data_IF_538955889126
#
_entry.id   IF_538955889126
#
_cell.length_a   1.000
_cell.length_b   1.000
_cell.length_c   1.000
_cell.angle_alpha   90.00
_cell.angle_beta   90.00
_cell.angle_gamma   90.00
#
_symmetry.space_group_name_H-M   'P 1'
#
loop_
_entity.id
_entity.type
_entity.pdbx_description
1 polymer ?
2 polymer ?
3 branched ?
4 branched ?
5 branched ?
6 non-polymer ?
7 non-polymer ?
#
# COMPACT_ATOMS: atom_id res chain seq x y z
N UNK A 8 12.55 14.65 4.93
CA UNK A 8 13.52 15.41 4.15
C UNK A 8 14.94 15.12 4.59
N UNK A 9 15.85 15.11 3.62
CA UNK A 9 17.28 15.12 3.91
C UNK A 9 17.95 16.15 3.00
N UNK A 10 19.23 16.42 3.23
CA UNK A 10 19.92 17.46 2.48
C UNK A 10 20.64 16.91 1.25
N UNK A 11 20.63 17.69 0.18
CA UNK A 11 21.28 17.32 -1.07
C UNK A 11 22.77 17.10 -0.91
N UNK A 12 23.25 15.93 -1.31
CA UNK A 12 24.68 15.62 -1.22
C UNK A 12 25.31 15.50 -2.61
N UNK A 13 24.49 15.37 -3.64
CA UNK A 13 25.01 15.21 -5.00
C UNK A 13 25.45 16.54 -5.61
N UNK A 14 26.71 16.58 -6.09
CA UNK A 14 27.37 17.75 -6.66
C UNK A 14 26.55 18.48 -7.72
N UNK A 15 26.11 17.76 -8.75
CA UNK A 15 25.44 18.37 -9.90
C UNK A 15 24.14 19.11 -9.52
N UNK A 16 23.55 18.73 -8.39
CA UNK A 16 22.25 19.27 -7.98
C UNK A 16 22.30 20.25 -6.81
N UNK A 17 23.50 20.53 -6.31
CA UNK A 17 23.64 21.49 -5.21
C UNK A 17 23.40 22.91 -5.70
N UNK A 18 22.61 23.66 -4.94
CA UNK A 18 22.34 25.06 -5.26
C UNK A 18 21.63 25.27 -6.58
N UNK A 19 20.65 24.41 -6.87
CA UNK A 19 19.83 24.55 -8.07
C UNK A 19 18.61 25.43 -7.77
N UNK A 20 18.25 25.50 -6.49
CA UNK A 20 17.11 26.28 -6.05
C UNK A 20 16.69 25.89 -4.64
N UNK A 21 16.93 24.63 -4.28
CA UNK A 21 16.55 24.11 -2.97
C UNK A 21 17.64 23.17 -2.47
N UNK A 22 17.79 23.07 -1.15
CA UNK A 22 18.85 22.26 -0.57
C UNK A 22 18.34 20.93 -0.02
N UNK A 23 17.04 20.71 -0.09
CA UNK A 23 16.45 19.53 0.54
C UNK A 23 15.66 18.62 -0.40
N UNK A 24 16.01 17.34 -0.39
CA UNK A 24 15.34 16.33 -1.20
C UNK A 24 14.98 15.10 -0.37
N UNK A 25 14.09 14.26 -0.89
CA UNK A 25 13.70 13.05 -0.18
C UNK A 25 14.17 11.79 -0.91
N UNK A 26 14.08 10.65 -0.22
CA UNK A 26 14.39 9.36 -0.82
C UNK A 26 13.44 8.30 -0.29
N UNK A 27 13.05 7.32 -1.13
CA UNK A 27 13.47 7.14 -2.53
C UNK A 27 12.79 8.12 -3.50
N UNK A 28 13.35 8.21 -4.70
CA UNK A 28 12.88 9.14 -5.73
C UNK A 28 11.97 8.47 -6.75
N UNK A 29 11.55 9.23 -7.75
CA UNK A 29 10.72 8.73 -8.84
C UNK A 29 11.37 7.56 -9.58
N UNK A 30 12.69 7.42 -9.45
CA UNK A 30 13.41 6.33 -10.10
C UNK A 30 13.63 5.17 -9.15
N UNK A 31 13.14 5.31 -7.92
CA UNK A 31 13.29 4.27 -6.90
C UNK A 31 14.77 4.01 -6.58
N UNK A 32 15.41 5.00 -5.96
CA UNK A 32 16.81 4.89 -5.56
C UNK A 32 16.93 4.89 -4.04
N UNK A 33 17.86 4.10 -3.52
CA UNK A 33 18.07 4.05 -2.08
C UNK A 33 18.73 5.31 -1.56
N UNK A 34 19.97 5.52 -2.00
CA UNK A 34 20.78 6.65 -1.53
C UNK A 34 20.92 7.72 -2.61
N UNK A 35 21.32 8.92 -2.19
CA UNK A 35 21.63 9.98 -3.14
C UNK A 35 22.86 9.58 -3.95
N UNK A 36 23.77 8.85 -3.31
CA UNK A 36 24.98 8.37 -3.95
C UNK A 36 24.66 7.43 -5.12
N UNK A 37 23.67 6.56 -4.92
CA UNK A 37 23.21 5.69 -6.00
C UNK A 37 22.58 6.53 -7.11
N UNK A 38 21.84 7.56 -6.71
CA UNK A 38 21.18 8.44 -7.66
C UNK A 38 22.19 9.31 -8.40
N UNK A 39 23.28 9.64 -7.70
CA UNK A 39 24.32 10.49 -8.24
C UNK A 39 25.14 9.84 -9.33
N UNK A 40 25.45 8.55 -9.14
CA UNK A 40 26.19 7.74 -10.10
C UNK A 40 25.54 7.75 -11.49
N UNK A 41 24.21 7.84 -11.50
CA UNK A 41 23.44 7.80 -12.73
C UNK A 41 23.29 9.18 -13.37
N UNK A 42 22.99 10.20 -12.56
CA UNK A 42 22.82 11.54 -13.08
C UNK A 42 24.16 12.15 -13.51
N UNK A 43 25.25 11.61 -12.99
CA UNK A 43 26.60 12.04 -13.36
C UNK A 43 26.91 11.68 -14.81
N UNK A 44 26.21 10.67 -15.33
CA UNK A 44 26.38 10.26 -16.70
C UNK A 44 25.86 11.32 -17.68
N UNK A 45 25.21 12.35 -17.16
CA UNK A 45 24.70 13.44 -17.98
C UNK A 45 25.63 14.66 -17.92
N UNK A 46 26.66 14.58 -17.09
CA UNK A 46 27.56 15.71 -16.85
C UNK A 46 28.04 16.44 -18.12
N UNK A 47 28.40 15.69 -19.18
CA UNK A 47 28.72 16.37 -20.44
C UNK A 47 27.63 17.35 -20.87
N UNK A 48 26.40 16.87 -21.00
CA UNK A 48 25.29 17.69 -21.50
C UNK A 48 25.01 18.93 -20.66
N UNK A 49 25.42 18.89 -19.39
CA UNK A 49 25.27 20.04 -18.52
C UNK A 49 26.28 21.12 -18.91
N UNK A 50 27.53 20.68 -19.10
CA UNK A 50 28.62 21.57 -19.49
C UNK A 50 28.42 22.17 -20.87
N UNK A 51 27.98 21.34 -21.82
CA UNK A 51 27.63 21.79 -23.16
C UNK A 51 26.55 22.87 -23.07
N UNK A 52 25.71 22.77 -22.05
CA UNK A 52 24.57 23.64 -21.85
C UNK A 52 23.69 23.63 -23.09
N UNK A 53 23.30 22.43 -23.52
CA UNK A 53 22.40 22.29 -24.66
C UNK A 53 21.03 22.83 -24.29
N UNK A 54 20.75 22.85 -23.00
CA UNK A 54 19.54 23.47 -22.46
C UNK A 54 19.84 23.98 -21.06
N UNK A 55 19.40 25.21 -20.76
CA UNK A 55 19.61 25.83 -19.44
C UNK A 55 18.88 25.04 -18.38
N UNK A 56 17.77 24.45 -18.78
CA UNK A 56 16.85 23.77 -17.86
C UNK A 56 17.34 22.39 -17.44
N UNK A 57 18.18 21.78 -18.25
CA UNK A 57 18.59 20.39 -18.03
C UNK A 57 19.06 20.07 -16.62
N UNK A 58 19.90 20.94 -16.05
CA UNK A 58 20.42 20.70 -14.70
C UNK A 58 19.30 20.70 -13.67
N UNK A 59 18.36 21.64 -13.84
CA UNK A 59 17.20 21.72 -12.96
C UNK A 59 16.26 20.55 -13.17
N UNK A 60 16.03 20.20 -14.44
CA UNK A 60 15.13 19.11 -14.77
C UNK A 60 15.66 17.78 -14.24
N UNK A 61 16.91 17.46 -14.55
CA UNK A 61 17.50 16.21 -14.11
C UNK A 61 17.54 16.11 -12.60
N UNK A 62 17.56 17.25 -11.93
CA UNK A 62 17.66 17.27 -10.48
C UNK A 62 16.28 17.19 -9.82
N UNK A 63 15.25 17.65 -10.51
CA UNK A 63 13.89 17.56 -9.99
C UNK A 63 13.40 16.13 -10.10
N UNK A 64 14.09 15.34 -10.91
CA UNK A 64 13.70 13.96 -11.17
C UNK A 64 14.52 12.98 -10.35
N UNK A 65 15.81 13.25 -10.22
CA UNK A 65 16.72 12.36 -9.49
C UNK A 65 16.81 12.71 -8.01
N UNK A 66 16.57 13.99 -7.70
CA UNK A 66 16.47 14.44 -6.32
C UNK A 66 15.34 15.45 -6.18
N UNK A 67 14.09 14.97 -6.25
CA UNK A 67 12.93 15.86 -6.24
C UNK A 67 12.86 16.68 -4.96
N UNK A 68 12.16 17.80 -5.00
CA UNK A 68 12.13 18.73 -3.89
C UNK A 68 11.48 18.08 -2.67
N UNK A 69 11.88 18.52 -1.49
CA UNK A 69 11.26 18.02 -0.26
C UNK A 69 10.91 19.20 0.64
N UNK A 70 9.62 19.38 0.89
CA UNK A 70 9.17 20.52 1.67
C UNK A 70 8.55 20.12 3.00
N UNK A 71 8.77 20.96 4.01
CA UNK A 71 8.26 20.71 5.36
C UNK A 71 6.84 21.26 5.54
N UNK A 72 6.31 21.92 4.52
CA UNK A 72 4.94 22.41 4.56
C UNK A 72 4.05 21.68 3.55
N UNK A 73 4.67 21.22 2.46
CA UNK A 73 3.97 20.50 1.41
C UNK A 73 4.53 19.08 1.29
N UNK A 74 3.76 18.10 1.74
CA UNK A 74 4.25 16.72 1.77
C UNK A 74 3.79 15.84 0.60
N UNK A 75 3.18 16.47 -0.41
CA UNK A 75 2.89 15.78 -1.67
C UNK A 75 4.03 16.03 -2.64
N UNK A 76 4.38 15.02 -3.47
CA UNK A 76 5.47 15.17 -4.44
C UNK A 76 5.26 16.37 -5.35
N UNK A 77 6.37 16.93 -5.85
CA UNK A 77 6.31 18.09 -6.73
C UNK A 77 7.25 17.89 -7.92
N UNK A 78 6.70 17.53 -9.08
CA UNK A 78 7.44 17.26 -10.30
C UNK A 78 7.61 18.52 -11.15
N UNK A 79 8.57 18.50 -12.09
CA UNK A 79 8.71 19.63 -13.02
C UNK A 79 7.60 19.62 -14.04
N UNK A 80 7.20 20.78 -14.54
CA UNK A 80 6.12 20.83 -15.52
C UNK A 80 6.56 20.25 -16.84
N UNK A 81 5.58 19.91 -17.68
CA UNK A 81 5.84 19.33 -18.99
C UNK A 81 6.67 20.28 -19.86
N UNK A 82 6.46 21.58 -19.67
CA UNK A 82 7.15 22.58 -20.48
C UNK A 82 8.65 22.60 -20.19
N UNK A 83 9.01 22.46 -18.91
CA UNK A 83 10.41 22.41 -18.50
C UNK A 83 11.12 21.24 -19.16
N UNK A 84 10.46 20.08 -19.14
CA UNK A 84 11.00 18.89 -19.73
C UNK A 84 11.08 18.99 -21.25
N UNK A 85 10.07 19.58 -21.87
CA UNK A 85 10.02 19.70 -23.32
C UNK A 85 11.12 20.61 -23.88
N UNK A 86 11.63 21.50 -23.04
CA UNK A 86 12.71 22.41 -23.43
C UNK A 86 14.07 21.73 -23.32
N UNK A 87 14.26 20.97 -22.25
CA UNK A 87 15.48 20.21 -22.06
C UNK A 87 15.59 19.14 -23.15
N UNK A 88 14.45 18.55 -23.52
CA UNK A 88 14.44 17.56 -24.58
C UNK A 88 14.71 18.24 -25.92
N UNK A 89 14.18 19.44 -26.07
CA UNK A 89 14.35 20.20 -27.31
C UNK A 89 15.83 20.50 -27.57
N UNK A 90 16.55 20.89 -26.52
CA UNK A 90 17.94 21.25 -26.66
C UNK A 90 18.88 20.06 -26.70
N UNK A 91 18.62 19.09 -25.83
CA UNK A 91 19.56 17.97 -25.65
C UNK A 91 19.39 16.80 -26.62
N UNK A 92 18.15 16.40 -26.86
CA UNK A 92 17.88 15.23 -27.70
C UNK A 92 18.60 15.18 -29.05
N UNK A 93 18.60 16.29 -29.82
CA UNK A 93 19.30 16.19 -31.11
C UNK A 93 20.78 15.84 -30.96
N UNK A 94 21.44 16.49 -30.01
CA UNK A 94 22.86 16.25 -29.75
C UNK A 94 23.10 14.82 -29.29
N UNK A 95 22.20 14.34 -28.42
CA UNK A 95 22.28 12.99 -27.89
C UNK A 95 21.99 11.97 -28.98
N UNK A 96 20.99 12.28 -29.80
CA UNK A 96 20.65 11.47 -30.96
C UNK A 96 21.88 11.26 -31.86
N UNK A 97 22.67 12.32 -32.04
CA UNK A 97 23.83 12.29 -32.94
C UNK A 97 24.90 11.30 -32.50
N UNK A 98 24.87 10.92 -31.22
CA UNK A 98 25.86 10.00 -30.69
C UNK A 98 25.26 8.63 -30.34
N UNK A 99 24.05 8.36 -30.81
CA UNK A 99 23.44 7.07 -30.60
C UNK A 99 22.86 6.91 -29.20
N UNK A 100 22.32 8.01 -28.68
CA UNK A 100 21.67 8.02 -27.38
C UNK A 100 20.24 8.48 -27.49
N UNK A 101 19.32 7.56 -27.24
CA UNK A 101 17.90 7.87 -27.25
C UNK A 101 17.54 8.66 -26.00
N UNK A 102 16.59 9.58 -26.14
CA UNK A 102 16.06 10.32 -25.00
C UNK A 102 15.39 9.32 -24.07
N UNK A 103 15.88 9.23 -22.83
CA UNK A 103 15.48 8.19 -21.87
C UNK A 103 13.97 8.14 -21.63
N UNK A 104 13.43 6.93 -21.52
CA UNK A 104 11.98 6.74 -21.42
C UNK A 104 11.42 7.22 -20.08
N UNK A 105 12.27 7.31 -19.07
CA UNK A 105 11.89 7.87 -17.79
C UNK A 105 11.73 9.38 -17.90
N UNK A 106 12.51 9.98 -18.80
CA UNK A 106 12.53 11.43 -19.01
C UNK A 106 11.37 11.90 -19.87
N UNK A 107 10.53 10.98 -20.32
CA UNK A 107 9.42 11.32 -21.20
C UNK A 107 8.54 12.40 -20.59
N UNK A 108 7.99 13.26 -21.43
CA UNK A 108 7.38 14.51 -20.97
C UNK A 108 5.87 14.47 -20.83
N UNK A 109 5.24 13.44 -21.38
CA UNK A 109 3.80 13.26 -21.25
C UNK A 109 3.46 12.55 -19.95
N UNK A 110 4.49 12.06 -19.26
CA UNK A 110 4.34 11.43 -17.95
C UNK A 110 4.32 12.53 -16.88
N UNK A 111 4.42 13.78 -17.33
CA UNK A 111 4.45 14.93 -16.44
C UNK A 111 3.19 15.76 -16.58
N UNK A 112 2.81 16.45 -15.50
CA UNK A 112 1.66 17.36 -15.54
C UNK A 112 1.95 18.56 -16.41
N UNK A 113 0.91 19.16 -17.01
CA UNK A 113 1.07 20.41 -17.72
C UNK A 113 0.68 21.53 -16.76
N UNK A 114 1.27 22.71 -16.95
CA UNK A 114 1.02 23.82 -16.03
C UNK A 114 -0.39 24.36 -16.20
N UNK A 115 -0.99 24.82 -15.10
CA UNK A 115 -2.29 25.46 -15.16
C UNK A 115 -3.44 24.65 -14.58
N UNK A 116 -3.12 23.72 -13.67
CA UNK A 116 -4.14 22.89 -13.04
C UNK A 116 -3.89 22.79 -11.54
N UNK A 117 -4.88 23.19 -10.72
CA UNK A 117 -4.80 23.04 -9.26
C UNK A 117 -4.62 21.59 -8.84
N UNK A 118 -5.18 20.66 -9.62
CA UNK A 118 -5.02 19.22 -9.37
C UNK A 118 -3.61 18.74 -9.71
N UNK A 119 -3.09 19.23 -10.82
CA UNK A 119 -1.74 18.86 -11.26
C UNK A 119 -0.77 20.02 -10.98
N UNK A 120 -0.15 20.01 -9.81
CA UNK A 120 0.74 21.10 -9.38
C UNK A 120 2.20 20.80 -9.71
N UNK A 121 2.88 21.76 -10.35
CA UNK A 121 4.21 21.54 -10.88
C UNK A 121 5.17 22.73 -10.78
N UNK A 122 6.39 22.56 -11.29
CA UNK A 122 7.43 23.59 -11.23
C UNK A 122 7.85 24.06 -12.63
N UNK A 123 7.73 25.36 -12.89
CA UNK A 123 7.99 25.93 -14.21
C UNK A 123 8.05 27.46 -14.20
N UNK A 124 8.23 28.05 -15.38
CA UNK A 124 8.38 29.50 -15.55
C UNK A 124 7.11 30.22 -15.96
N UNK A 125 6.45 30.86 -14.99
CA UNK A 125 5.26 31.66 -15.22
C UNK A 125 4.17 30.92 -16.01
N UNK B 10 10.20 -21.08 20.69
CA UNK B 10 8.98 -20.64 21.35
C UNK B 10 9.20 -20.41 22.84
N UNK B 11 10.14 -19.52 23.16
CA UNK B 11 10.41 -19.16 24.55
C UNK B 11 10.08 -17.70 24.79
N UNK B 12 9.58 -17.38 26.01
CA UNK B 12 9.12 -16.04 26.38
C UNK B 12 10.08 -14.89 26.05
N UNK B 13 11.35 -15.19 25.79
CA UNK B 13 12.26 -14.15 25.34
C UNK B 13 11.96 -13.80 23.89
N UNK B 14 11.61 -14.82 23.11
CA UNK B 14 11.26 -14.63 21.71
C UNK B 14 9.85 -14.04 21.58
N UNK B 15 8.92 -14.55 22.37
CA UNK B 15 7.54 -14.05 22.36
C UNK B 15 7.45 -12.56 22.65
N UNK B 16 8.38 -12.04 23.44
CA UNK B 16 8.37 -10.62 23.83
C UNK B 16 9.00 -9.72 22.76
N UNK B 17 10.07 -10.20 22.14
CA UNK B 17 10.79 -9.40 21.16
C UNK B 17 9.99 -9.14 19.88
N UNK B 18 9.05 -10.03 19.58
CA UNK B 18 8.23 -9.90 18.38
C UNK B 18 6.85 -9.32 18.67
N UNK B 19 6.41 -9.43 19.93
CA UNK B 19 5.04 -9.09 20.31
C UNK B 19 4.62 -7.65 19.99
N UNK B 20 5.55 -6.71 20.12
CA UNK B 20 5.23 -5.32 19.81
C UNK B 20 4.87 -5.19 18.35
N UNK B 21 5.72 -5.74 17.50
CA UNK B 21 5.52 -5.67 16.06
C UNK B 21 4.27 -6.43 15.62
N UNK B 22 4.06 -7.61 16.20
CA UNK B 22 2.90 -8.43 15.87
C UNK B 22 1.59 -7.69 16.12
N UNK B 23 1.52 -7.01 17.26
CA UNK B 23 0.31 -6.29 17.64
C UNK B 23 -0.01 -5.19 16.64
N UNK B 24 1.04 -4.52 16.16
CA UNK B 24 0.89 -3.54 15.11
C UNK B 24 0.35 -4.20 13.85
N UNK B 25 0.85 -5.40 13.56
CA UNK B 25 0.44 -6.13 12.38
C UNK B 25 -1.01 -6.51 12.39
N UNK B 26 -1.46 -7.15 13.47
CA UNK B 26 -2.84 -7.55 13.61
C UNK B 26 -3.79 -6.36 13.49
N UNK B 27 -3.36 -5.20 13.99
CA UNK B 27 -4.13 -3.98 13.85
C UNK B 27 -4.29 -3.55 12.40
N UNK B 28 -3.21 -3.63 11.63
CA UNK B 28 -3.25 -3.36 10.19
C UNK B 28 -4.25 -4.28 9.49
N UNK B 29 -4.30 -5.51 9.96
CA UNK B 29 -5.21 -6.49 9.41
C UNK B 29 -6.63 -6.09 9.72
N UNK B 30 -6.85 -5.63 10.94
CA UNK B 30 -8.18 -5.21 11.36
C UNK B 30 -8.60 -3.94 10.63
N UNK B 31 -7.67 -3.01 10.52
CA UNK B 31 -7.93 -1.76 9.80
C UNK B 31 -8.26 -1.98 8.32
N UNK B 32 -7.57 -2.90 7.66
CA UNK B 32 -7.85 -3.21 6.26
C UNK B 32 -9.21 -3.91 6.10
N UNK B 33 -9.51 -4.79 7.04
CA UNK B 33 -10.80 -5.45 7.11
C UNK B 33 -11.90 -4.39 7.25
N UNK B 34 -11.64 -3.40 8.11
CA UNK B 34 -12.53 -2.27 8.27
C UNK B 34 -12.67 -1.50 6.96
N UNK B 35 -11.58 -1.39 6.20
CA UNK B 35 -11.62 -0.70 4.92
C UNK B 35 -12.49 -1.44 3.92
N UNK B 36 -12.21 -2.73 3.77
CA UNK B 36 -12.88 -3.55 2.75
C UNK B 36 -14.39 -3.60 2.96
N UNK B 37 -14.83 -3.45 4.20
CA UNK B 37 -16.24 -3.54 4.53
C UNK B 37 -16.83 -2.21 5.03
N UNK B 38 -16.16 -1.11 4.65
CA UNK B 38 -16.51 0.23 5.09
C UNK B 38 -17.99 0.59 4.91
N UNK B 39 -18.59 0.11 3.82
CA UNK B 39 -19.96 0.49 3.49
C UNK B 39 -20.91 -0.69 3.39
N UNK B 40 -20.60 -1.76 4.12
CA UNK B 40 -21.48 -2.92 4.18
C UNK B 40 -22.14 -3.02 5.56
N UNK B 41 -23.19 -3.83 5.67
CA UNK B 41 -23.96 -3.91 6.91
C UNK B 41 -23.12 -4.42 8.07
N UNK B 42 -22.33 -5.45 7.81
CA UNK B 42 -21.26 -5.84 8.71
C UNK B 42 -20.03 -5.02 8.33
N UNK B 43 -19.49 -4.25 9.26
CA UNK B 43 -18.43 -3.31 8.92
C UNK B 43 -17.15 -3.58 9.69
N UNK B 44 -16.90 -4.86 9.97
CA UNK B 44 -15.79 -5.26 10.83
C UNK B 44 -15.86 -4.53 12.17
N UNK B 45 -16.84 -4.91 13.02
CA UNK B 45 -16.92 -4.38 14.38
C UNK B 45 -15.94 -5.16 15.27
N UNK B 46 -14.70 -5.23 14.84
CA UNK B 46 -13.74 -6.10 15.48
C UNK B 46 -12.58 -5.33 16.07
N UNK B 47 -12.11 -5.81 17.21
CA UNK B 47 -10.91 -5.30 17.84
C UNK B 47 -9.78 -6.28 17.56
N UNK B 48 -8.55 -5.81 17.71
CA UNK B 48 -7.41 -6.69 17.71
C UNK B 48 -7.61 -7.71 18.83
N UNK B 49 -7.95 -7.19 20.01
CA UNK B 49 -8.20 -8.00 21.19
C UNK B 49 -9.16 -9.15 20.91
N UNK B 50 -10.20 -8.87 20.14
CA UNK B 50 -11.30 -9.81 19.96
C UNK B 50 -10.87 -11.16 19.40
N UNK B 51 -9.85 -11.18 18.55
CA UNK B 51 -9.42 -12.45 17.95
C UNK B 51 -8.60 -13.30 18.90
N UNK B 52 -8.30 -12.76 20.08
CA UNK B 52 -7.70 -13.51 21.17
C UNK B 52 -8.78 -13.96 22.14
N UNK B 53 -9.71 -13.03 22.42
CA UNK B 53 -10.85 -13.30 23.30
C UNK B 53 -11.85 -14.19 22.59
N UNK B 54 -11.83 -14.10 21.28
CA UNK B 54 -12.82 -14.76 20.41
C UNK B 54 -14.24 -14.26 20.68
N UNK B 55 -14.35 -13.22 21.50
CA UNK B 55 -15.63 -12.58 21.74
C UNK B 55 -15.95 -11.64 20.58
N UNK B 56 -17.17 -11.74 20.06
CA UNK B 56 -17.55 -10.97 18.90
C UNK B 56 -17.34 -11.75 17.62
N UNK B 57 -16.72 -12.92 17.74
CA UNK B 57 -16.58 -13.83 16.60
C UNK B 57 -16.39 -15.31 16.97
N UNK B 58 -17.31 -15.84 17.76
CA UNK B 58 -17.37 -17.29 17.96
C UNK B 58 -18.28 -17.86 16.90
N UNK B 59 -18.89 -16.96 16.13
CA UNK B 59 -19.78 -17.34 15.05
C UNK B 59 -18.92 -17.75 13.87
N UNK B 60 -18.98 -19.03 13.51
CA UNK B 60 -18.22 -19.52 12.36
C UNK B 60 -18.84 -19.05 11.05
N UNK B 61 -19.18 -17.77 10.98
CA UNK B 61 -19.79 -17.18 9.80
C UNK B 61 -18.76 -16.90 8.73
N UNK B 62 -19.26 -16.59 7.53
CA UNK B 62 -18.41 -16.26 6.40
C UNK B 62 -17.48 -15.09 6.70
N UNK B 63 -18.00 -14.13 7.46
CA UNK B 63 -17.28 -12.89 7.76
C UNK B 63 -16.19 -13.10 8.81
N UNK B 64 -16.37 -14.12 9.65
CA UNK B 64 -15.38 -14.44 10.65
C UNK B 64 -14.14 -15.04 9.98
N UNK B 65 -14.37 -15.71 8.86
CA UNK B 65 -13.29 -16.25 8.05
C UNK B 65 -12.36 -15.15 7.57
N UNK B 66 -12.96 -14.10 7.01
CA UNK B 66 -12.18 -12.99 6.50
C UNK B 66 -11.34 -12.35 7.60
N UNK B 67 -11.94 -12.15 8.77
CA UNK B 67 -11.20 -11.55 9.88
C UNK B 67 -9.95 -12.35 10.22
N UNK B 68 -10.08 -13.67 10.30
CA UNK B 68 -8.94 -14.53 10.59
C UNK B 68 -7.81 -14.41 9.57
N UNK B 69 -8.19 -14.46 8.29
CA UNK B 69 -7.23 -14.37 7.20
C UNK B 69 -6.49 -13.03 7.18
N UNK B 70 -7.24 -11.94 7.10
CA UNK B 70 -6.68 -10.60 6.96
C UNK B 70 -5.83 -10.16 8.15
N UNK B 71 -6.15 -10.67 9.34
CA UNK B 71 -5.35 -10.36 10.53
C UNK B 71 -4.10 -11.23 10.55
N UNK B 72 -4.24 -12.50 10.17
CA UNK B 72 -3.10 -13.38 10.03
C UNK B 72 -2.19 -12.81 8.95
N UNK B 73 -2.80 -12.39 7.86
CA UNK B 73 -2.08 -11.76 6.76
C UNK B 73 -1.41 -10.48 7.22
N UNK B 74 -2.03 -9.77 8.16
CA UNK B 74 -1.47 -8.53 8.66
C UNK B 74 -0.21 -8.75 9.46
N UNK B 75 -0.24 -9.75 10.33
CA UNK B 75 0.90 -10.08 11.17
C UNK B 75 2.08 -10.48 10.30
N UNK B 76 1.83 -11.38 9.35
CA UNK B 76 2.89 -11.83 8.45
C UNK B 76 3.46 -10.71 7.59
N UNK B 77 2.57 -9.96 6.95
CA UNK B 77 2.97 -8.85 6.08
C UNK B 77 3.86 -7.86 6.80
N UNK B 78 3.42 -7.43 7.98
CA UNK B 78 4.12 -6.40 8.73
C UNK B 78 5.51 -6.85 9.19
N UNK B 79 5.60 -8.08 9.70
CA UNK B 79 6.86 -8.59 10.21
C UNK B 79 7.84 -9.02 9.11
N UNK B 80 7.30 -9.46 7.98
CA UNK B 80 8.13 -9.73 6.81
C UNK B 80 8.79 -8.43 6.39
N UNK B 81 8.05 -7.33 6.45
CA UNK B 81 8.58 -6.02 6.15
C UNK B 81 9.46 -5.53 7.31
N UNK B 82 9.10 -5.91 8.53
CA UNK B 82 9.94 -5.61 9.69
C UNK B 82 11.32 -6.21 9.52
N UNK B 83 11.34 -7.49 9.16
CA UNK B 83 12.58 -8.23 8.93
C UNK B 83 13.44 -7.58 7.86
N UNK B 84 12.82 -7.27 6.73
CA UNK B 84 13.54 -6.71 5.58
C UNK B 84 14.17 -5.35 5.89
N UNK B 85 13.43 -4.48 6.57
CA UNK B 85 14.03 -3.24 7.08
C UNK B 85 14.94 -3.55 8.26
N UNK B 86 15.66 -2.56 8.74
CA UNK B 86 16.58 -2.79 9.84
C UNK B 86 15.91 -2.79 11.20
N UNK B 87 15.07 -3.78 11.45
CA UNK B 87 14.33 -3.83 12.71
C UNK B 87 14.72 -5.01 13.59
N UNK B 88 15.09 -6.12 12.98
CA UNK B 88 15.58 -7.27 13.72
C UNK B 88 16.98 -7.65 13.27
N UNK B 89 17.86 -7.89 14.23
CA UNK B 89 19.23 -8.27 13.94
C UNK B 89 19.33 -9.73 13.52
N UNK B 90 18.50 -10.56 14.14
CA UNK B 90 18.47 -12.00 13.89
C UNK B 90 18.30 -12.34 12.42
N UNK B 91 17.26 -11.80 11.80
CA UNK B 91 16.99 -12.12 10.42
C UNK B 91 17.55 -11.06 9.46
N UNK B 92 18.26 -11.52 8.45
CA UNK B 92 18.58 -10.68 7.31
C UNK B 92 17.44 -10.88 6.34
N UNK B 93 17.65 -10.61 5.06
CA UNK B 93 16.61 -10.90 4.07
C UNK B 93 16.91 -12.16 3.27
N UNK B 94 16.18 -12.34 2.16
CA UNK B 94 16.35 -13.50 1.31
C UNK B 94 17.63 -13.39 0.50
N UNK B 95 18.75 -13.76 1.12
CA UNK B 95 20.05 -13.72 0.46
C UNK B 95 20.21 -14.87 -0.52
N UNK B 96 19.43 -15.93 -0.32
CA UNK B 96 19.39 -17.04 -1.25
C UNK B 96 18.92 -16.55 -2.61
N UNK B 97 19.47 -17.14 -3.68
CA UNK B 97 19.15 -16.78 -5.06
C UNK B 97 19.76 -15.43 -5.47
N UNK B 98 20.33 -14.70 -4.52
CA UNK B 98 20.97 -13.41 -4.83
C UNK B 98 22.25 -13.57 -5.65
N UNK B 99 22.45 -12.66 -6.60
CA UNK B 99 23.63 -12.69 -7.44
C UNK B 99 23.43 -13.47 -8.73
N UNK B 100 22.59 -14.49 -8.68
CA UNK B 100 22.33 -15.34 -9.86
C UNK B 100 21.74 -14.59 -11.05
N UNK B 101 21.63 -15.28 -12.18
CA UNK B 101 21.04 -14.69 -13.37
C UNK B 101 19.64 -15.26 -13.55
N UNK B 102 18.64 -14.39 -13.46
CA UNK B 102 17.26 -14.82 -13.50
C UNK B 102 16.61 -14.76 -14.86
N UNK B 103 17.23 -14.03 -15.78
CA UNK B 103 16.67 -13.89 -17.11
C UNK B 103 17.55 -13.08 -18.05
N UNK B 104 17.06 -12.88 -19.27
CA UNK B 104 17.82 -12.15 -20.28
C UNK B 104 17.99 -10.68 -19.92
N UNK B 105 19.22 -10.31 -19.58
CA UNK B 105 19.53 -8.92 -19.29
C UNK B 105 19.18 -8.48 -17.88
N UNK B 106 18.94 -9.44 -16.99
CA UNK B 106 18.77 -9.11 -15.58
C UNK B 106 19.33 -10.14 -14.63
N UNK B 107 19.70 -9.68 -13.44
CA UNK B 107 20.26 -10.53 -12.41
C UNK B 107 19.54 -10.29 -11.09
N UNK B 108 19.58 -11.26 -10.20
CA UNK B 108 18.99 -11.09 -8.87
C UNK B 108 19.87 -10.20 -8.01
N UNK B 109 19.36 -9.82 -6.85
CA UNK B 109 20.06 -8.88 -5.99
C UNK B 109 19.05 -8.13 -5.13
N UNK B 110 19.48 -7.01 -4.56
CA UNK B 110 18.63 -6.24 -3.66
C UNK B 110 18.22 -7.01 -2.43
N UNK B 111 17.23 -6.50 -1.70
CA UNK B 111 16.73 -7.22 -0.53
C UNK B 111 15.34 -7.78 -0.75
N UNK B 112 15.27 -9.04 -1.20
CA UNK B 112 14.00 -9.72 -1.35
C UNK B 112 13.40 -9.99 0.02
N UNK B 113 12.12 -9.72 0.17
CA UNK B 113 11.49 -9.82 1.48
C UNK B 113 11.49 -11.26 2.01
N UNK B 114 11.75 -11.41 3.31
CA UNK B 114 11.78 -12.72 3.94
C UNK B 114 10.38 -13.15 4.37
N UNK B 115 9.57 -13.58 3.41
CA UNK B 115 8.19 -13.94 3.69
C UNK B 115 8.10 -15.13 4.62
N UNK B 116 9.01 -16.09 4.46
CA UNK B 116 9.03 -17.28 5.29
C UNK B 116 9.28 -16.94 6.76
N UNK B 117 9.92 -15.80 6.99
CA UNK B 117 10.11 -15.31 8.35
C UNK B 117 8.78 -14.82 8.89
N UNK B 118 8.09 -14.01 8.11
CA UNK B 118 6.80 -13.47 8.48
C UNK B 118 5.78 -14.56 8.73
N UNK B 119 5.78 -15.58 7.88
CA UNK B 119 4.88 -16.71 8.05
C UNK B 119 5.22 -17.42 9.35
N UNK B 120 6.52 -17.52 9.65
CA UNK B 120 6.99 -18.18 10.86
C UNK B 120 6.40 -17.55 12.11
N UNK B 121 6.52 -16.23 12.21
CA UNK B 121 6.00 -15.49 13.34
C UNK B 121 4.48 -15.53 13.39
N UNK B 122 3.85 -15.26 12.26
CA UNK B 122 2.40 -15.21 12.16
C UNK B 122 1.73 -16.49 12.65
N UNK B 123 2.30 -17.63 12.30
CA UNK B 123 1.81 -18.91 12.81
C UNK B 123 1.89 -18.94 14.34
N UNK B 124 3.03 -18.49 14.86
CA UNK B 124 3.31 -18.55 16.30
C UNK B 124 2.28 -17.81 17.14
N UNK B 125 1.94 -16.60 16.72
CA UNK B 125 0.98 -15.78 17.46
C UNK B 125 -0.45 -16.08 17.07
N UNK B 126 -0.76 -15.88 15.78
CA UNK B 126 -2.13 -15.99 15.29
C UNK B 126 -2.71 -17.39 15.43
N UNK B 127 -1.96 -18.41 14.99
CA UNK B 127 -2.47 -19.78 15.08
C UNK B 127 -2.48 -20.27 16.52
N UNK B 128 -1.75 -19.58 17.39
CA UNK B 128 -1.72 -19.90 18.80
C UNK B 128 -3.06 -19.68 19.49
N UNK B 129 -3.67 -18.53 19.22
CA UNK B 129 -4.95 -18.17 19.82
C UNK B 129 -6.06 -19.15 19.48
N UNK B 130 -5.88 -19.90 18.38
CA UNK B 130 -6.86 -20.91 17.98
C UNK B 130 -6.71 -22.14 18.88
N UNK B 131 -7.18 -22.02 20.11
CA UNK B 131 -7.11 -23.12 21.05
C UNK B 131 -8.30 -24.05 20.86
N UNK B 132 -8.11 -25.31 21.23
CA UNK B 132 -9.13 -26.31 21.02
C UNK B 132 -8.74 -27.21 19.87
N UNK B 133 -9.26 -28.44 19.87
CA UNK B 133 -8.96 -29.37 18.81
C UNK B 133 -10.22 -29.58 17.96
N UNK B 134 -11.27 -28.83 18.31
CA UNK B 134 -12.58 -28.96 17.67
C UNK B 134 -12.61 -28.50 16.21
N UNK B 135 -13.76 -28.68 15.57
CA UNK B 135 -13.93 -28.36 14.15
C UNK B 135 -13.80 -26.88 13.84
N UNK B 136 -14.30 -26.04 14.74
CA UNK B 136 -14.21 -24.60 14.57
C UNK B 136 -12.76 -24.14 14.61
N UNK B 137 -11.96 -24.79 15.44
CA UNK B 137 -10.56 -24.44 15.59
C UNK B 137 -9.75 -24.83 14.35
N UNK B 138 -10.15 -25.91 13.68
CA UNK B 138 -9.49 -26.29 12.44
C UNK B 138 -9.88 -25.33 11.33
N UNK B 139 -11.15 -24.92 11.33
CA UNK B 139 -11.66 -23.94 10.37
C UNK B 139 -10.86 -22.66 10.43
N UNK B 140 -10.72 -22.12 11.64
CA UNK B 140 -9.99 -20.90 11.84
C UNK B 140 -8.52 -21.03 11.48
N UNK B 141 -7.92 -22.17 11.86
CA UNK B 141 -6.53 -22.44 11.51
C UNK B 141 -6.35 -22.43 9.99
N UNK B 142 -7.34 -22.96 9.28
CA UNK B 142 -7.29 -22.99 7.83
C UNK B 142 -7.27 -21.59 7.28
N UNK B 143 -8.23 -20.77 7.73
CA UNK B 143 -8.41 -19.42 7.23
C UNK B 143 -7.18 -18.56 7.47
N UNK B 144 -6.51 -18.80 8.58
CA UNK B 144 -5.26 -18.11 8.86
C UNK B 144 -4.25 -18.32 7.74
N UNK B 145 -4.01 -19.59 7.38
CA UNK B 145 -3.06 -19.91 6.33
C UNK B 145 -3.55 -19.40 4.99
N UNK B 146 -4.87 -19.36 4.81
CA UNK B 146 -5.44 -18.85 3.57
C UNK B 146 -5.01 -17.41 3.33
N UNK B 147 -5.01 -16.62 4.40
CA UNK B 147 -4.59 -15.23 4.32
C UNK B 147 -3.09 -15.15 4.29
N UNK B 148 -2.46 -16.07 5.00
CA UNK B 148 -1.00 -16.14 5.07
C UNK B 148 -0.38 -16.45 3.71
N UNK B 149 -0.97 -17.40 2.99
CA UNK B 149 -0.44 -17.75 1.67
C UNK B 149 -0.89 -16.78 0.60
N UNK B 150 -1.93 -16.00 0.89
CA UNK B 150 -2.35 -14.92 0.02
C UNK B 150 -1.23 -13.88 -0.04
N UNK B 151 -0.60 -13.66 1.11
CA UNK B 151 0.52 -12.72 1.21
C UNK B 151 1.69 -13.20 0.37
N UNK B 152 1.92 -14.51 0.39
CA UNK B 152 3.05 -15.11 -0.32
C UNK B 152 2.90 -15.06 -1.84
N UNK B 153 1.77 -15.60 -2.34
CA UNK B 153 1.49 -15.64 -3.79
C UNK B 153 1.51 -14.27 -4.48
N UNK B 154 1.14 -13.24 -3.75
CA UNK B 154 1.01 -11.90 -4.31
C UNK B 154 2.35 -11.21 -4.54
N UNK B 155 3.44 -11.84 -4.09
CA UNK B 155 4.78 -11.28 -4.27
C UNK B 155 5.18 -11.18 -5.74
N UNK B 156 5.78 -10.06 -6.10
CA UNK B 156 6.12 -9.76 -7.49
C UNK B 156 7.56 -9.33 -7.65
N UNK B 157 8.12 -9.57 -8.83
CA UNK B 157 9.49 -9.16 -9.12
C UNK B 157 9.51 -7.66 -9.38
N UNK B 158 10.09 -6.90 -8.46
CA UNK B 158 10.28 -5.48 -8.68
C UNK B 158 11.74 -5.22 -9.05
N UNK B 159 11.96 -4.20 -9.88
CA UNK B 159 13.27 -3.98 -10.46
C UNK B 159 13.72 -2.52 -10.35
N UNK B 160 15.03 -2.31 -10.47
CA UNK B 160 15.56 -0.98 -10.73
C UNK B 160 16.51 -1.03 -11.92
N UNK B 161 16.25 -0.15 -12.90
CA UNK B 161 17.05 -0.11 -14.12
C UNK B 161 18.35 0.64 -13.89
N UNK B 162 19.47 -0.09 -13.90
CA UNK B 162 20.76 0.55 -13.71
C UNK B 162 21.64 0.41 -14.96
N UNK B 163 21.01 0.48 -16.13
CA UNK B 163 21.74 0.49 -17.38
C UNK B 163 22.31 1.84 -17.72
N UNK B 164 22.83 1.98 -18.94
CA UNK B 164 23.43 3.24 -19.36
C UNK B 164 22.36 4.33 -19.37
N UNK B 165 22.57 5.34 -18.53
CA UNK B 165 21.68 6.50 -18.46
C UNK B 165 20.30 6.16 -17.90
N UNK B 166 20.18 4.96 -17.31
CA UNK B 166 18.92 4.53 -16.73
C UNK B 166 18.12 3.54 -17.55
N UNK B 167 18.63 3.21 -18.74
CA UNK B 167 18.00 2.25 -19.63
C UNK B 167 17.80 0.92 -18.94
N UNK B 168 16.68 0.26 -19.22
CA UNK B 168 16.38 -1.03 -18.59
C UNK B 168 17.06 -2.19 -19.31
N UNK B 169 18.06 -1.87 -20.12
CA UNK B 169 18.86 -2.87 -20.82
C UNK B 169 19.44 -3.88 -19.84
N UNK B 170 20.11 -3.38 -18.82
CA UNK B 170 20.54 -4.22 -17.71
C UNK B 170 19.87 -3.74 -16.42
N UNK B 171 19.43 -4.68 -15.60
CA UNK B 171 18.70 -4.34 -14.38
C UNK B 171 18.86 -5.37 -13.27
N UNK B 172 18.76 -4.91 -12.04
CA UNK B 172 18.83 -5.76 -10.86
C UNK B 172 17.43 -5.91 -10.29
N UNK B 173 17.02 -7.15 -10.03
CA UNK B 173 15.68 -7.42 -9.54
C UNK B 173 15.68 -8.10 -8.19
N UNK B 174 14.58 -7.97 -7.47
CA UNK B 174 14.36 -8.69 -6.23
C UNK B 174 12.87 -8.97 -6.07
N UNK B 175 12.53 -9.83 -5.13
CA UNK B 175 11.16 -10.25 -4.94
C UNK B 175 10.53 -9.47 -3.80
N UNK B 176 9.46 -8.74 -4.09
CA UNK B 176 8.86 -7.82 -3.12
C UNK B 176 7.41 -8.17 -2.82
N UNK B 177 6.94 -7.75 -1.65
CA UNK B 177 5.53 -7.86 -1.28
C UNK B 177 4.67 -6.95 -2.15
N UNK B 178 3.43 -7.34 -2.39
CA UNK B 178 2.46 -6.45 -3.02
C UNK B 178 2.02 -5.46 -1.94
N UNK B 179 1.25 -4.45 -2.34
CA UNK B 179 0.69 -3.53 -1.37
C UNK B 179 -0.36 -4.27 -0.56
N UNK B 180 -0.39 -4.06 0.75
CA UNK B 180 -1.32 -4.78 1.61
C UNK B 180 -2.77 -4.56 1.18
N UNK B 181 -3.02 -3.44 0.54
CA UNK B 181 -4.34 -3.15 -0.02
C UNK B 181 -4.73 -4.22 -1.03
N UNK B 182 -3.81 -4.53 -1.94
CA UNK B 182 -4.06 -5.50 -2.98
C UNK B 182 -4.32 -6.87 -2.37
N UNK B 183 -3.66 -7.16 -1.25
CA UNK B 183 -3.92 -8.38 -0.49
C UNK B 183 -5.31 -8.35 0.13
N UNK B 184 -5.71 -7.17 0.59
CA UNK B 184 -7.05 -6.98 1.14
C UNK B 184 -8.13 -7.19 0.08
N UNK B 185 -7.92 -6.58 -1.07
CA UNK B 185 -8.83 -6.75 -2.19
C UNK B 185 -8.95 -8.21 -2.61
N UNK B 186 -7.81 -8.91 -2.56
CA UNK B 186 -7.74 -10.32 -2.95
C UNK B 186 -8.51 -11.19 -1.98
N UNK B 187 -8.28 -10.95 -0.70
CA UNK B 187 -8.94 -11.70 0.37
C UNK B 187 -10.42 -11.35 0.46
N UNK B 188 -10.75 -10.13 0.06
CA UNK B 188 -12.14 -9.73 -0.05
C UNK B 188 -12.87 -10.64 -1.03
N UNK B 189 -12.31 -10.79 -2.23
CA UNK B 189 -12.78 -11.76 -3.21
C UNK B 189 -12.87 -13.17 -2.62
N UNK B 190 -11.78 -13.61 -1.97
CA UNK B 190 -11.74 -14.95 -1.37
C UNK B 190 -12.84 -15.14 -0.34
N UNK B 191 -13.27 -14.03 0.26
CA UNK B 191 -14.39 -14.03 1.20
C UNK B 191 -15.71 -14.10 0.45
N UNK B 192 -15.84 -13.27 -0.58
CA UNK B 192 -17.06 -13.23 -1.39
C UNK B 192 -17.42 -14.58 -1.99
N UNK B 193 -16.42 -15.42 -2.22
CA UNK B 193 -16.65 -16.70 -2.83
C UNK B 193 -16.20 -17.89 -1.98
N UNK B 194 -16.10 -17.66 -0.68
CA UNK B 194 -15.90 -18.75 0.28
C UNK B 194 -17.11 -19.66 0.22
N UNK B 195 -16.98 -20.88 0.74
CA UNK B 195 -18.11 -21.82 0.72
C UNK B 195 -18.32 -22.59 2.02
N UNK B 196 -19.58 -22.95 2.25
CA UNK B 196 -20.02 -23.56 3.50
C UNK B 196 -19.66 -25.05 3.56
N UNK B 197 -19.35 -25.55 4.76
CA UNK B 197 -18.94 -26.94 4.96
C UNK B 197 -19.93 -27.70 5.84
N UNK B 198 -20.27 -28.92 5.44
CA UNK B 198 -21.12 -29.78 6.27
C UNK B 198 -20.36 -31.04 6.72
N UNK B 199 -20.17 -31.19 8.03
CA UNK B 199 -19.44 -32.32 8.58
C UNK B 199 -20.27 -33.07 9.62
N UNK B 213 -13.36 -38.62 14.72
CA UNK B 213 -12.94 -37.22 14.57
C UNK B 213 -12.29 -36.97 13.22
N UNK B 214 -11.54 -37.95 12.73
CA UNK B 214 -10.82 -37.83 11.48
C UNK B 214 -11.71 -37.65 10.25
N UNK B 215 -13.01 -37.89 10.42
CA UNK B 215 -13.97 -37.68 9.35
C UNK B 215 -14.11 -36.20 9.02
N UNK B 216 -13.97 -35.36 10.04
CA UNK B 216 -14.02 -33.92 9.86
C UNK B 216 -12.72 -33.42 9.25
N UNK B 217 -11.60 -33.83 9.84
CA UNK B 217 -10.27 -33.43 9.37
C UNK B 217 -10.02 -33.82 7.92
N UNK B 218 -10.83 -34.76 7.43
CA UNK B 218 -10.81 -35.16 6.02
C UNK B 218 -11.47 -34.10 5.15
N UNK B 219 -12.61 -33.60 5.62
CA UNK B 219 -13.39 -32.61 4.87
C UNK B 219 -12.67 -31.28 4.65
N UNK B 220 -11.80 -30.93 5.60
CA UNK B 220 -11.07 -29.67 5.51
C UNK B 220 -9.91 -29.77 4.52
N UNK B 221 -9.44 -30.99 4.29
CA UNK B 221 -8.35 -31.20 3.36
C UNK B 221 -8.89 -31.30 1.94
N UNK B 222 -10.22 -31.37 1.83
CA UNK B 222 -10.87 -31.35 0.53
C UNK B 222 -11.10 -29.93 0.07
N UNK B 223 -10.61 -28.98 0.86
CA UNK B 223 -10.77 -27.56 0.59
C UNK B 223 -9.43 -26.94 0.28
N UNK B 224 -9.35 -26.23 -0.85
CA UNK B 224 -8.12 -25.55 -1.26
C UNK B 224 -7.57 -24.63 -0.18
N UNK B 225 -6.26 -24.62 -0.06
CA UNK B 225 -5.61 -23.84 0.99
C UNK B 225 -5.80 -22.35 0.86
N UNK B 226 -6.19 -21.91 -0.34
CA UNK B 226 -6.42 -20.49 -0.62
C UNK B 226 -7.82 -20.05 -0.20
N UNK B 227 -8.80 -20.92 -0.42
CA UNK B 227 -10.21 -20.62 -0.14
C UNK B 227 -10.54 -20.50 1.35
N UNK B 228 -11.56 -19.70 1.67
CA UNK B 228 -11.98 -19.55 3.07
C UNK B 228 -13.12 -20.49 3.45
N UNK B 229 -13.07 -21.02 4.66
CA UNK B 229 -14.08 -21.96 5.13
C UNK B 229 -14.95 -21.37 6.23
N UNK B 230 -16.26 -21.56 6.09
CA UNK B 230 -17.20 -21.20 7.15
C UNK B 230 -18.29 -22.26 7.30
N UNK B 231 -18.93 -22.28 8.46
CA UNK B 231 -19.87 -23.35 8.81
C UNK B 231 -21.28 -22.85 8.99
N UNK B 232 -21.45 -21.84 9.84
CA UNK B 232 -22.77 -21.26 10.11
C UNK B 232 -23.15 -20.24 9.05
N UNK B 233 -24.45 -20.06 8.83
CA UNK B 233 -24.93 -19.01 7.95
C UNK B 233 -24.78 -17.66 8.66
N UNK B 234 -24.68 -16.60 7.88
CA UNK B 234 -24.47 -15.28 8.46
C UNK B 234 -25.78 -14.63 8.88
N UNK B 235 -25.80 -14.01 10.07
CA UNK B 235 -26.99 -13.36 10.63
C UNK B 235 -27.46 -12.20 9.78
N UNK B 236 -28.67 -11.69 10.04
CA UNK B 236 -29.12 -10.48 9.40
C UNK B 236 -28.35 -9.32 10.02
N UNK B 237 -27.53 -8.65 9.22
CA UNK B 237 -26.67 -7.60 9.75
C UNK B 237 -27.40 -6.26 9.85
N UNK B 238 -28.62 -6.20 9.32
CA UNK B 238 -29.50 -5.07 9.56
C UNK B 238 -29.83 -4.97 11.04
N UNK B 239 -29.93 -6.13 11.68
CA UNK B 239 -30.42 -6.22 13.04
C UNK B 239 -29.29 -6.18 14.08
N UNK B 240 -29.62 -5.61 15.24
CA UNK B 240 -28.72 -5.60 16.38
C UNK B 240 -28.86 -6.92 17.13
N UNK B 241 -27.73 -7.52 17.49
CA UNK B 241 -27.72 -8.77 18.24
C UNK B 241 -26.54 -8.77 19.19
N UNK B 242 -26.74 -8.18 20.37
CA UNK B 242 -25.66 -7.96 21.33
C UNK B 242 -24.96 -9.25 21.76
N UNK B 243 -25.65 -10.39 21.62
CA UNK B 243 -25.03 -11.68 21.92
C UNK B 243 -23.89 -11.99 20.95
N UNK B 244 -23.95 -11.42 19.75
CA UNK B 244 -22.97 -11.70 18.70
C UNK B 244 -21.98 -10.56 18.50
N UNK B 245 -22.14 -9.47 19.24
CA UNK B 245 -21.27 -8.31 19.10
C UNK B 245 -21.65 -7.49 17.89
N UNK B 246 -22.88 -7.69 17.43
CA UNK B 246 -23.41 -6.96 16.27
C UNK B 246 -24.20 -5.74 16.70
N UNK B 247 -23.74 -4.56 16.29
CA UNK B 247 -24.28 -3.30 16.79
C UNK B 247 -25.38 -2.71 15.94
N UNK B 248 -25.87 -3.47 14.96
CA UNK B 248 -26.92 -2.97 14.09
C UNK B 248 -26.41 -1.91 13.14
N UNK B 249 -27.27 -1.55 12.18
CA UNK B 249 -26.86 -0.66 11.10
C UNK B 249 -27.19 0.81 11.39
N UNK B 250 -27.87 1.06 12.51
CA UNK B 250 -28.31 2.40 12.87
C UNK B 250 -27.17 3.30 13.31
N UNK B 251 -27.19 4.54 12.84
CA UNK B 251 -26.19 5.53 13.20
C UNK B 251 -24.93 5.41 12.36
N UNK B 252 -25.05 4.77 11.20
CA UNK B 252 -23.88 4.55 10.36
C UNK B 252 -23.86 5.47 9.16
N UNK B 253 -22.70 6.07 8.90
CA UNK B 253 -22.54 6.96 7.77
C UNK B 253 -22.82 6.21 6.48
N UNK B 254 -23.53 6.86 5.56
CA UNK B 254 -23.71 6.31 4.24
C UNK B 254 -23.39 7.35 3.19
N UNK B 255 -23.30 6.93 1.93
CA UNK B 255 -22.92 7.81 0.84
C UNK B 255 -24.08 8.04 -0.13
N UNK B 256 -24.45 9.30 -0.31
CA UNK B 256 -25.53 9.65 -1.20
C UNK B 256 -24.98 10.26 -2.48
N UNK B 257 -24.48 11.49 -2.36
CA UNK B 257 -23.95 12.23 -3.50
C UNK B 257 -22.44 12.09 -3.60
N UNK B 258 -21.96 11.97 -4.84
CA UNK B 258 -20.54 11.88 -5.11
C UNK B 258 -20.22 11.84 -6.59
N UNK B 259 -19.22 12.62 -6.99
CA UNK B 259 -18.81 12.72 -8.39
C UNK B 259 -18.36 11.36 -8.93
N UNK B 260 -17.33 10.81 -8.30
CA UNK B 260 -16.83 9.50 -8.69
C UNK B 260 -17.00 8.46 -7.60
N UNK B 261 -18.25 8.03 -7.39
CA UNK B 261 -18.53 6.96 -6.45
C UNK B 261 -18.96 5.72 -7.19
N UNK B 262 -18.45 4.57 -6.77
CA UNK B 262 -18.89 3.29 -7.32
C UNK B 262 -20.40 3.18 -7.16
N UNK B 263 -21.07 2.60 -8.16
CA UNK B 263 -22.50 2.33 -8.09
C UNK B 263 -22.83 1.63 -6.77
N UNK B 264 -21.87 0.84 -6.29
CA UNK B 264 -21.90 0.25 -4.97
C UNK B 264 -22.00 1.32 -3.88
N UNK B 265 -21.12 2.31 -3.94
CA UNK B 265 -21.09 3.37 -2.95
C UNK B 265 -22.34 4.23 -2.96
N UNK B 266 -22.87 4.49 -4.16
CA UNK B 266 -24.09 5.28 -4.29
C UNK B 266 -25.27 4.59 -3.63
N UNK B 267 -25.25 3.26 -3.63
CA UNK B 267 -26.34 2.47 -3.06
C UNK B 267 -26.26 2.36 -1.54
N UNK B 268 -25.15 2.81 -0.96
CA UNK B 268 -24.92 2.64 0.48
C UNK B 268 -26.06 3.14 1.35
N UNK B 269 -26.73 4.21 0.91
CA UNK B 269 -27.85 4.76 1.67
C UNK B 269 -29.08 3.86 1.66
N UNK B 270 -29.41 3.31 0.50
CA UNK B 270 -30.50 2.35 0.41
C UNK B 270 -30.09 1.03 1.06
N UNK B 271 -28.83 0.67 0.89
CA UNK B 271 -28.31 -0.60 1.39
C UNK B 271 -28.20 -0.65 2.92
N UNK B 272 -27.60 0.39 3.50
CA UNK B 272 -27.42 0.43 4.95
C UNK B 272 -28.69 0.89 5.67
N UNK B 273 -29.37 1.88 5.11
CA UNK B 273 -30.49 2.51 5.81
C UNK B 273 -31.86 1.98 5.42
N UNK B 274 -32.37 2.38 4.26
CA UNK B 274 -33.78 2.16 3.92
C UNK B 274 -34.17 0.69 3.83
N UNK B 275 -33.31 -0.15 3.24
CA UNK B 275 -33.56 -1.58 3.18
C UNK B 275 -33.56 -2.22 4.56
N UNK B 276 -33.09 -1.47 5.54
CA UNK B 276 -33.05 -1.96 6.92
C UNK B 276 -34.15 -1.33 7.74
N UNK B 277 -35.01 -0.57 7.08
CA UNK B 277 -36.12 0.08 7.75
C UNK B 277 -35.84 1.51 8.17
N UNK B 278 -34.59 1.81 8.45
CA UNK B 278 -34.19 3.13 8.93
C UNK B 278 -34.26 4.23 7.86
N UNK B 279 -34.25 5.47 8.32
CA UNK B 279 -34.41 6.63 7.43
C UNK B 279 -33.05 7.29 7.23
N UNK B 280 -32.94 8.14 6.21
CA UNK B 280 -31.68 8.81 5.91
C UNK B 280 -31.66 10.27 6.32
N UNK B 281 -30.81 10.60 7.26
CA UNK B 281 -30.69 11.96 7.78
C UNK B 281 -29.36 12.56 7.34
N UNK B 282 -29.34 13.88 7.15
CA UNK B 282 -28.11 14.59 6.82
C UNK B 282 -27.52 15.28 8.06
N UNK B 283 -26.24 15.60 8.00
CA UNK B 283 -25.55 16.22 9.12
C UNK B 283 -24.51 17.20 8.59
N UNK B 284 -24.72 18.49 8.84
CA UNK B 284 -23.79 19.50 8.34
C UNK B 284 -22.50 19.50 9.15
N UNK B 285 -21.39 19.28 8.45
CA UNK B 285 -20.08 19.33 9.06
C UNK B 285 -19.25 20.40 8.36
N UNK B 286 -18.61 21.25 9.15
CA UNK B 286 -17.65 22.20 8.61
C UNK B 286 -16.27 21.63 8.90
N UNK B 287 -15.40 21.60 7.90
CA UNK B 287 -14.03 21.14 8.10
C UNK B 287 -12.99 22.10 7.52
N UNK B 288 -11.77 22.02 8.06
CA UNK B 288 -10.70 22.92 7.64
C UNK B 288 -9.66 22.17 6.81
N UNK B 289 -9.53 22.56 5.54
CA UNK B 289 -8.66 21.84 4.61
C UNK B 289 -7.73 22.78 3.87
N UNK B 290 -6.48 22.35 3.71
CA UNK B 290 -5.49 23.09 2.95
C UNK B 290 -5.87 23.03 1.47
N UNK B 291 -5.94 24.19 0.82
CA UNK B 291 -6.47 24.23 -0.53
C UNK B 291 -6.02 25.47 -1.29
N UNK B 292 -6.50 25.59 -2.54
CA UNK B 292 -6.22 26.74 -3.39
C UNK B 292 -4.73 27.08 -3.48
N UNK B 293 -3.90 26.04 -3.53
CA UNK B 293 -2.46 26.18 -3.51
C UNK B 293 -1.88 26.81 -4.78
N UNK B 294 -1.02 27.79 -4.58
CA UNK B 294 -0.29 28.42 -5.67
C UNK B 294 1.21 28.22 -5.44
N UNK B 295 1.96 28.03 -6.53
CA UNK B 295 3.38 27.73 -6.45
C UNK B 295 4.25 28.91 -6.88
N UNK B 296 5.01 29.47 -5.93
CA UNK B 296 5.94 30.56 -6.22
C UNK B 296 7.13 30.01 -6.98
N UNK B 297 7.77 30.85 -7.80
CA UNK B 297 8.90 30.37 -8.59
C UNK B 297 10.08 29.99 -7.70
N UNK B 298 10.49 28.73 -7.85
CA UNK B 298 11.60 28.09 -7.12
C UNK B 298 11.25 27.74 -5.68
N UNK B 299 11.94 26.73 -5.17
CA UNK B 299 12.10 26.47 -3.74
C UNK B 299 10.81 26.31 -2.91
N UNK B 300 9.81 27.14 -3.16
CA UNK B 300 8.69 27.29 -2.24
C UNK B 300 7.31 27.11 -2.85
N UNK B 301 6.38 26.61 -2.03
CA UNK B 301 4.96 26.63 -2.36
C UNK B 301 4.16 27.02 -1.11
N UNK B 302 3.21 27.93 -1.28
CA UNK B 302 2.43 28.45 -0.16
C UNK B 302 0.94 28.14 -0.29
N UNK B 303 0.42 27.32 0.61
CA UNK B 303 -0.98 26.88 0.57
C UNK B 303 -1.82 27.49 1.67
N UNK B 304 -2.73 28.40 1.30
CA UNK B 304 -3.68 28.95 2.25
C UNK B 304 -4.68 27.85 2.63
N UNK B 305 -5.39 28.04 3.73
CA UNK B 305 -6.38 27.03 4.13
C UNK B 305 -7.80 27.59 4.12
N UNK B 306 -8.76 26.71 3.82
CA UNK B 306 -10.15 27.14 3.64
C UNK B 306 -11.10 26.36 4.53
N UNK B 307 -12.22 27.01 4.89
CA UNK B 307 -13.30 26.35 5.62
C UNK B 307 -14.30 25.81 4.60
N UNK B 308 -14.52 24.50 4.62
CA UNK B 308 -15.36 23.86 3.63
C UNK B 308 -16.51 23.10 4.28
N UNK B 309 -17.67 23.13 3.64
CA UNK B 309 -18.86 22.49 4.19
C UNK B 309 -19.12 21.16 3.51
N UNK B 310 -19.05 20.10 4.32
CA UNK B 310 -19.32 18.75 3.85
C UNK B 310 -20.59 18.26 4.54
N UNK B 311 -21.55 17.79 3.76
CA UNK B 311 -22.77 17.28 4.35
C UNK B 311 -22.78 15.76 4.34
N UNK B 312 -22.76 15.18 5.53
CA UNK B 312 -22.71 13.74 5.66
C UNK B 312 -24.11 13.16 5.81
N UNK B 313 -24.24 11.89 5.47
CA UNK B 313 -25.50 11.18 5.63
C UNK B 313 -25.33 10.02 6.59
N UNK B 314 -26.42 9.60 7.20
CA UNK B 314 -26.36 8.49 8.13
C UNK B 314 -27.74 7.91 8.37
N UNK B 315 -27.74 6.67 8.87
CA UNK B 315 -28.98 5.99 9.21
C UNK B 315 -29.46 6.46 10.56
N UNK B 316 -30.77 6.71 10.65
CA UNK B 316 -31.43 7.07 11.91
C UNK B 316 -32.72 6.24 12.06
#
# INVERSE_FOLDING_TARGET
ASAKELACQEITVPLCKGIGYNYTYMPNQFNHDTQDEAGLEVHQFWPLVEIQCSPDLKFFLCSMYTPICLEDYKKPLPPCRSVCERAKAGCAPLMRQYGFAWPDRMRCDRLPEQGNPDTLCMDAAALEVLFQ
AWSVNNFLMTGPKAYLTYSASVAVGAQNGIEECKYQFAWERWNCPESTLQLATHNGLRSATRETSFVHAISSAGVMYTLTRNCSMGDFDNCGCDDSRNGRIGGRGWVWGGCSDNAEFGERISKLFVDGLETGQDARALMNLHNNEAGRLAVKETMKRTCKCHGISGSCSIQTCWLQLAEFRDIGNHLKIKHDQALKLEMDKRKMRSGNSADNRGAIADAFSSVAGSELIFLEDSPDYCLKNISLGLQGTEGRECLQSGKNLSQWERRSCKRLCTDCGLRVEEKKTEIISSCNCKFHWCCTVKCEQCKQVVIKHFCA
#
